data_IF_730522448266
#
_entry.id   IF_730522448266
#
_cell.length_a   1.000
_cell.length_b   1.000
_cell.length_c   1.000
_cell.angle_alpha   90.00
_cell.angle_beta   90.00
_cell.angle_gamma   90.00
#
_symmetry.space_group_name_H-M   'P 1'
#
loop_
_entity.id
_entity.type
_entity.pdbx_description
1 polymer ?
#
# COMPACT_ATOMS: atom_id res chain seq x y z
N UNK A 1 -19.70 -4.05 -3.74
CA UNK A 1 -19.65 -4.37 -5.00
C UNK A 1 -18.55 -4.57 -5.51
N UNK A 2 -16.91 -3.86 -5.12
CA UNK A 2 -15.66 -3.51 -5.51
C UNK A 2 -14.82 -4.65 -5.30
N UNK A 3 -15.16 -5.89 -4.39
CA UNK A 3 -14.07 -6.66 -4.67
C UNK A 3 -15.02 -8.05 -5.62
N UNK A 4 -15.67 -8.05 -5.77
CA UNK A 4 -16.32 -9.24 -6.70
C UNK A 4 -15.17 -9.34 -7.88
N UNK A 5 -15.29 -7.80 -8.78
CA UNK A 5 -15.00 -8.29 -9.82
C UNK A 5 -13.32 -8.46 -9.54
N UNK A 6 -12.72 -7.66 -9.04
CA UNK A 6 -11.05 -8.37 -8.35
C UNK A 6 -10.52 -9.64 -8.51
N UNK A 7 -11.39 -10.10 -7.49
CA UNK A 7 -11.37 -11.79 -7.05
C UNK A 7 -11.26 -12.34 -8.40
N UNK A 8 -12.28 -12.33 -9.28
CA UNK A 8 -12.80 -13.12 -10.60
C UNK A 8 -11.37 -12.42 -11.82
N UNK A 9 -11.24 -11.48 -11.64
CA UNK A 9 -10.39 -11.42 -12.68
C UNK A 9 -9.01 -12.06 -12.38
N UNK A 10 -8.39 -11.56 -11.09
CA UNK A 10 -7.30 -12.59 -10.62
C UNK A 10 -7.32 -14.34 -10.78
N UNK A 11 -8.25 -14.42 -10.88
CA UNK A 11 -8.47 -16.36 -11.66
C UNK A 11 -7.87 -16.47 -12.85
N UNK A 12 -8.15 -15.30 -13.65
CA UNK A 12 -7.72 -15.44 -14.86
C UNK A 12 -6.11 -15.64 -15.04
N UNK A 13 -5.45 -16.03 -15.58
CA UNK A 13 -3.87 -16.31 -15.80
C UNK A 13 -3.21 -15.19 -16.42
N UNK A 14 -3.80 -14.88 -17.60
CA UNK A 14 -3.20 -13.68 -18.38
C UNK A 14 -3.53 -12.39 -17.47
N UNK A 15 -4.76 -11.99 -17.26
CA UNK A 15 -4.80 -11.20 -16.16
C UNK A 15 -3.84 -10.61 -15.14
N UNK A 16 -3.67 -11.78 -14.18
CA UNK A 16 -2.63 -12.00 -13.23
C UNK A 16 -1.35 -11.83 -13.22
N UNK A 17 -0.82 -12.22 -14.57
CA UNK A 17 0.69 -12.37 -15.16
C UNK A 17 0.49 -10.43 -15.53
N UNK A 18 -0.32 -9.99 -16.04
CA UNK A 18 -0.34 -8.23 -16.61
C UNK A 18 -0.53 -7.95 -15.22
N UNK A 19 -1.12 -8.08 -14.31
CA UNK A 19 -0.99 -7.72 -12.62
C UNK A 19 -0.01 -7.37 -11.54
N UNK A 20 0.52 -8.41 -11.97
CA UNK A 20 2.10 -8.59 -10.92
C UNK A 20 2.79 -7.80 -11.81
N UNK A 21 3.03 -8.01 -13.53
CA UNK A 21 3.98 -7.24 -13.95
C UNK A 21 3.82 -5.91 -14.23
N UNK A 22 2.46 -5.20 -14.09
CA UNK A 22 2.25 -3.83 -13.57
C UNK A 22 2.70 -3.40 -12.57
N UNK A 23 2.56 -3.97 -11.36
CA UNK A 23 3.26 -3.56 -10.40
C UNK A 23 4.21 -3.57 -9.95
N UNK A 24 5.31 -4.60 -10.73
CA UNK A 24 6.54 -4.81 -10.96
C UNK A 24 7.23 -3.31 -11.93
N UNK A 25 6.43 -2.52 -12.42
CA UNK A 25 7.30 -1.51 -13.58
C UNK A 25 6.90 -0.33 -12.50
N UNK A 26 5.65 -0.17 -11.71
CA UNK A 26 5.15 0.45 -11.04
C UNK A 26 6.23 0.83 -9.85
N UNK A 27 6.72 -0.19 -8.95
CA UNK A 27 7.51 -0.86 -7.64
C UNK A 27 9.17 -0.21 -8.21
N UNK A 28 9.18 -0.10 -9.43
CA UNK A 28 10.71 0.69 -10.35
C UNK A 28 10.48 2.10 -10.56
N UNK A 29 9.47 2.84 -10.48
CA UNK A 29 8.83 3.60 -11.02
C UNK A 29 8.22 4.92 -10.01
N UNK A 30 6.82 4.90 -9.80
CA UNK A 30 6.08 5.71 -8.81
C UNK A 30 5.94 5.24 -7.65
N UNK A 31 6.03 4.18 -7.37
CA UNK A 31 6.29 2.95 -6.05
C UNK A 31 7.44 3.01 -5.98
N UNK A 32 8.58 3.38 -6.71
CA UNK A 32 10.32 3.41 -5.82
C UNK A 32 9.92 3.96 -4.55
N UNK A 33 11.04 3.47 -3.51
CA UNK A 33 11.31 3.84 -2.16
C UNK A 33 11.96 5.50 -2.29
N UNK A 34 12.71 5.95 -3.10
CA UNK A 34 13.27 6.92 -3.71
C UNK A 34 12.09 7.96 -3.88
N UNK A 35 11.32 7.61 -5.27
CA UNK A 35 9.93 8.25 -5.53
C UNK A 35 9.22 8.74 -4.31
N UNK A 36 8.87 7.94 -3.36
CA UNK A 36 7.67 8.01 -2.42
C UNK A 36 8.31 8.86 -1.47
N UNK A 37 9.48 8.69 -0.83
CA UNK A 37 10.18 9.39 0.56
C UNK A 37 10.19 10.45 0.12
N UNK A 38 10.92 10.88 -1.43
CA UNK A 38 11.13 12.19 -2.37
C UNK A 38 9.77 12.88 -2.28
N UNK A 39 9.17 12.38 -2.55
CA UNK A 39 7.73 12.74 -2.60
C UNK A 39 6.94 13.19 -0.91
N UNK A 40 6.90 12.23 -0.31
CA UNK A 40 7.06 12.48 1.28
C UNK A 40 7.44 13.66 1.96
N UNK A 41 9.02 14.28 1.58
CA UNK A 41 9.61 14.80 2.04
C UNK A 41 9.66 16.42 1.08
N UNK A 42 9.10 16.43 0.31
CA UNK A 42 8.54 17.44 -0.49
C UNK A 42 7.15 18.25 -0.29
N UNK A 43 6.26 16.83 0.28
CA UNK A 43 5.13 17.96 1.43
C UNK A 43 5.51 18.29 2.65
N UNK A 44 6.03 17.84 3.17
CA UNK A 44 6.64 17.57 4.51
C UNK A 44 6.76 19.91 4.12
N UNK A 45 8.30 19.72 3.44
CA UNK A 45 8.94 21.27 2.83
C UNK A 45 7.96 21.88 2.60
N UNK A 46 6.54 22.16 1.79
CA UNK A 46 5.50 22.90 2.16
C UNK A 46 4.35 22.96 2.96
N UNK A 47 4.21 22.28 3.65
CA UNK A 47 3.45 21.97 5.17
C UNK A 47 3.95 22.52 6.29
N UNK A 48 5.33 22.38 6.53
CA UNK A 48 6.22 22.16 7.65
C UNK A 48 6.01 23.77 8.75
N UNK A 49 5.69 24.73 7.40
CA UNK A 49 5.42 26.09 7.95
C UNK A 49 4.42 26.61 8.29
N UNK A 50 3.29 25.73 8.12
CA UNK A 50 1.42 26.16 7.97
C UNK A 50 1.42 25.54 9.38
N UNK A 51 2.45 24.52 9.81
CA UNK A 51 1.72 23.60 10.29
C UNK A 51 1.34 23.89 12.07
N UNK A 52 2.50 25.16 12.55
CA UNK A 52 2.22 26.05 13.80
C UNK A 52 1.31 26.38 14.27
N UNK A 53 0.67 27.30 12.82
CA UNK A 53 0.04 28.07 12.90
C UNK A 53 -1.77 27.45 13.14
N UNK A 54 -1.79 26.16 12.21
CA UNK A 54 -2.71 24.92 12.40
C UNK A 54 -3.34 24.33 13.77
N UNK A 55 -1.80 23.81 14.70
CA UNK A 55 -1.80 23.65 15.94
C UNK A 55 -2.49 24.59 16.59
N UNK A 56 -2.03 25.60 16.79
CA UNK A 56 -2.41 27.04 17.45
C UNK A 56 -4.00 27.09 17.16
N UNK A 57 -4.48 26.99 15.73
CA UNK A 57 -6.31 27.23 15.44
C UNK A 57 -7.12 25.86 15.98
N UNK A 58 -6.55 25.20 15.39
CA UNK A 58 -7.44 24.17 15.58
C UNK A 58 -6.91 22.63 16.38
N UNK A 59 -5.90 22.64 17.28
CA UNK A 59 -5.42 22.18 18.34
C UNK A 59 -5.02 20.65 17.90
N UNK A 60 -4.98 20.62 16.33
CA UNK A 60 -4.75 19.25 15.76
C UNK A 60 -3.89 19.43 14.52
N UNK A 61 -2.61 19.02 13.98
CA UNK A 61 -1.87 17.89 14.85
C UNK A 61 -1.73 18.71 16.82
N UNK A 62 -1.94 17.62 17.59
CA UNK A 62 -1.73 18.10 19.39
C UNK A 62 -0.17 18.54 19.49
N UNK A 63 0.86 18.86 18.39
CA UNK A 63 1.98 19.47 18.63
C UNK A 63 3.28 19.00 17.23
N UNK A 64 4.12 19.74 16.83
CA UNK A 64 4.92 19.93 15.83
C UNK A 64 5.52 18.28 16.08
N UNK A 65 5.80 17.94 17.33
CA UNK A 65 6.44 16.52 17.26
C UNK A 65 5.52 15.43 16.75
N UNK A 66 4.48 15.93 16.78
CA UNK A 66 3.56 14.24 17.18
C UNK A 66 3.07 14.94 15.09
N UNK A 67 3.16 15.59 15.00
CA UNK A 67 3.03 15.79 13.18
C UNK A 67 4.33 15.36 12.64
N UNK A 68 5.51 15.45 13.32
CA UNK A 68 6.64 15.09 12.56
C UNK A 68 6.42 13.47 12.61
N UNK A 69 6.12 12.94 13.73
CA UNK A 69 6.25 11.42 13.72
C UNK A 69 5.27 11.09 12.97
N UNK A 70 4.45 11.39 12.18
CA UNK A 70 3.13 11.23 11.58
C UNK A 70 3.60 10.90 9.97
N UNK A 71 4.63 11.62 10.06
CA UNK A 71 5.06 13.03 8.49
C UNK A 71 6.38 11.15 8.48
N UNK A 72 6.78 10.42 9.69
CA UNK A 72 7.52 9.45 9.79
C UNK A 72 7.13 8.57 9.39
N UNK A 73 5.95 8.43 10.17
CA UNK A 73 4.58 6.90 10.05
C UNK A 73 4.58 6.61 8.27
N UNK A 74 4.83 7.68 7.79
CA UNK A 74 4.79 7.65 6.07
C UNK A 74 5.65 6.98 5.18
N UNK A 75 6.47 7.55 5.92
CA UNK A 75 7.76 7.03 5.46
C UNK A 75 8.27 5.53 5.36
N UNK A 76 7.93 5.00 7.03
CA UNK A 76 8.12 3.68 7.02
C UNK A 76 7.50 3.08 6.43
N UNK A 77 5.69 3.35 6.63
CA UNK A 77 4.95 2.61 5.14
C UNK A 77 5.66 2.56 3.99
N UNK A 78 6.43 3.46 3.21
CA UNK A 78 6.96 3.57 2.37
C UNK A 78 8.12 2.37 2.20
N UNK A 79 8.31 2.12 3.29
CA UNK A 79 9.32 1.41 3.22
C UNK A 79 9.24 -0.15 3.23
N UNK A 80 8.29 -0.59 3.44
CA UNK A 80 7.46 -1.57 4.53
C UNK A 80 6.83 -2.00 3.36
N UNK A 81 6.33 -1.31 2.41
CA UNK A 81 5.04 -1.24 1.05
C UNK A 81 6.11 -2.77 -0.06
N UNK A 82 7.17 -2.93 -0.07
CA UNK A 82 7.66 -3.98 -1.03
C UNK A 82 7.30 -5.29 -0.57
N UNK A 83 7.84 -4.97 0.60
CA UNK A 83 7.31 -6.42 1.48
C UNK A 83 6.10 -7.05 1.92
N UNK A 84 5.12 -5.85 2.18
CA UNK A 84 3.65 -6.23 2.41
C UNK A 84 2.94 -6.53 1.13
N UNK A 85 3.30 -5.94 -0.28
CA UNK A 85 2.74 -6.32 -1.41
C UNK A 85 3.42 -7.90 -1.72
N UNK A 86 4.59 -8.47 -1.29
CA UNK A 86 4.52 -9.76 -2.03
C UNK A 86 4.29 -10.60 -0.76
N UNK A 87 3.93 -10.34 0.21
CA UNK A 87 3.49 -10.74 0.91
C UNK A 87 1.87 -11.45 0.73
N UNK A 88 1.23 -10.14 0.77
CA UNK A 88 -0.59 -10.19 0.29
C UNK A 88 -0.62 -10.80 -1.39
N UNK A 89 0.45 -10.94 -1.98
CA UNK A 89 0.39 -12.23 -3.20
C UNK A 89 0.50 -13.46 -3.15
N UNK A 90 1.71 -13.38 -2.23
CA UNK A 90 1.52 -15.17 -1.38
C UNK A 90 0.40 -15.77 -1.05
N UNK A 91 -0.21 -14.93 -0.06
CA UNK A 91 -1.25 -15.36 0.90
C UNK A 91 -2.30 -15.29 -0.19
N UNK A 92 -2.65 -14.54 -0.90
CA UNK A 92 -3.71 -14.18 -1.55
C UNK A 92 -3.63 -16.14 -2.75
N UNK A 93 -2.61 -16.39 -3.19
CA UNK A 93 -2.17 -17.52 -3.98
C UNK A 93 -2.48 -18.64 -3.49
N UNK A 94 -1.37 -19.00 -2.57
CA UNK A 94 -1.78 -19.86 -1.34
C UNK A 94 -3.36 -20.04 -0.93
N UNK A 95 -4.45 -19.00 -0.65
CA UNK A 95 -5.31 -19.39 0.19
C UNK A 95 -6.60 -20.13 -1.35
N UNK A 96 -5.83 -19.26 -2.31
CA UNK A 96 -6.32 -19.81 -4.01
C UNK A 96 -6.57 -21.52 -3.89
N UNK A 97 -4.96 -21.45 -3.64
CA UNK A 97 -4.47 -23.40 -4.10
C UNK A 97 -5.46 -23.92 -3.23
N UNK A 98 -5.61 -23.73 -1.99
CA UNK A 98 -5.60 -24.42 -1.06
C UNK A 98 -7.63 -24.44 -1.29
N UNK A 99 -8.40 -23.43 -2.19
CA UNK A 99 -9.40 -23.55 -1.86
C UNK A 99 -10.09 -24.53 -3.58
N UNK A 100 -9.09 -25.31 -4.11
CA UNK A 100 -8.76 -25.91 -4.99
C UNK A 100 -9.32 -27.19 -4.97
N UNK A 101 -9.24 -27.57 -3.71
CA UNK A 101 -9.15 -29.22 -3.58
C UNK A 101 -10.85 -29.78 -3.26
N UNK A 102 -11.50 -30.73 -4.38
CA UNK A 102 -12.46 -30.61 -3.92
C UNK A 102 -13.46 -31.59 -2.30
N UNK A 103 -14.01 -31.15 -1.81
CA UNK A 103 -15.14 -31.60 -1.15
C UNK A 103 -15.31 -32.92 -1.69
N UNK A 104 -14.66 -34.10 -2.28
CA UNK A 104 -15.49 -35.19 -2.48
C UNK A 104 -16.40 -35.54 -1.48
N UNK A 105 -17.97 -35.99 -1.99
CA UNK A 105 -18.30 -35.83 -1.34
C UNK A 105 -18.73 -37.31 -0.96
N UNK A 106 -18.18 -37.55 0.26
CA UNK A 106 -18.79 -38.80 1.08
C UNK A 106 -19.74 -39.60 1.12
N UNK A 107 -21.24 -40.16 0.10
CA UNK A 107 -22.18 -40.97 0.82
C UNK A 107 -22.35 -41.76 -0.74
#
# INVERSE_FOLDING_TARGET
MKMLLMRKLLKNADFRKNFISRYSELSKSYFSLDYLIAKIDSFENVYKTLMPEQINRWGYPHSMEYWKVQVESLREFARQRPKYFEQHLNDYFEKYSNNQLPSQKTN
#
